data_IF_580405577278
#
_entry.id   IF_580405577278
#
_cell.length_a   1.000
_cell.length_b   1.000
_cell.length_c   1.000
_cell.angle_alpha   90.00
_cell.angle_beta   90.00
_cell.angle_gamma   90.00
#
_symmetry.space_group_name_H-M   'P 1'
#
loop_
_entity.id
_entity.type
_entity.pdbx_description
1 polymer ?
#
# COMPACT_ATOMS: atom_id res chain seq x y z
N UNK A 1 -14.32 -6.46 -48.17
CA UNK A 1 -13.61 -7.62 -48.43
C UNK A 1 -12.80 -7.80 -47.08
N UNK A 2 -12.55 -8.62 -46.09
CA UNK A 2 -11.50 -8.77 -45.37
C UNK A 2 -10.00 -8.43 -45.05
N UNK A 3 -9.83 -7.87 -44.15
CA UNK A 3 -8.13 -7.41 -43.76
C UNK A 3 -8.13 -8.94 -43.03
N UNK A 4 -6.68 -9.10 -42.76
CA UNK A 4 -6.63 -10.34 -41.66
C UNK A 4 -5.90 -9.87 -40.49
N UNK A 5 -6.22 -10.15 -39.66
CA UNK A 5 -5.47 -9.78 -38.37
C UNK A 5 -3.70 -10.94 -38.40
N UNK A 6 -3.10 -10.54 -38.19
CA UNK A 6 -1.67 -11.44 -37.47
C UNK A 6 -1.68 -11.46 -36.21
N UNK A 7 -1.90 -13.08 -35.86
CA UNK A 7 -1.55 -13.51 -34.72
C UNK A 7 -0.10 -13.04 -34.47
N UNK A 8 -0.11 -12.52 -33.20
CA UNK A 8 1.12 -12.05 -32.21
C UNK A 8 1.05 -13.68 -31.60
N UNK A 9 2.04 -14.22 -31.81
CA UNK A 9 2.30 -15.60 -30.89
C UNK A 9 3.15 -14.99 -29.73
N UNK A 10 2.35 -15.33 -28.41
CA UNK A 10 2.73 -15.33 -27.21
C UNK A 10 3.20 -16.18 -27.33
N UNK A 11 4.84 -15.66 -26.86
CA UNK A 11 5.72 -16.77 -26.19
C UNK A 11 5.26 -16.24 -24.83
N UNK A 12 5.34 -17.82 -24.49
CA UNK A 12 5.02 -18.24 -23.01
C UNK A 12 7.01 -17.88 -22.74
N UNK A 13 6.63 -17.17 -21.81
CA UNK A 13 8.21 -16.81 -20.47
C UNK A 13 8.11 -18.11 -19.78
N UNK A 14 9.45 -18.77 -19.94
CA UNK A 14 9.13 -19.68 -19.45
C UNK A 14 8.91 -20.11 -17.78
N UNK A 15 8.00 -20.98 -17.18
CA UNK A 15 8.29 -21.61 -16.35
C UNK A 15 9.54 -21.78 -15.61
N UNK A 16 10.60 -20.81 -14.99
CA UNK A 16 11.46 -20.97 -13.70
C UNK A 16 11.34 -22.63 -13.49
N UNK A 17 12.20 -23.86 -14.01
CA UNK A 17 12.17 -25.28 -13.04
C UNK A 17 12.85 -24.83 -11.70
N UNK A 18 13.51 -23.70 -11.25
CA UNK A 18 14.32 -24.07 -9.70
C UNK A 18 13.22 -23.02 -8.49
N UNK A 19 12.11 -22.56 -8.98
CA UNK A 19 11.49 -22.01 -8.13
C UNK A 19 10.53 -23.52 -7.54
N UNK A 20 11.03 -23.94 -6.55
CA UNK A 20 10.33 -25.11 -5.93
C UNK A 20 9.31 -24.04 -5.01
N UNK A 21 8.03 -23.80 -5.13
CA UNK A 21 6.59 -23.71 -4.14
C UNK A 21 7.07 -24.60 -2.91
N UNK A 22 7.12 -23.82 -2.05
CA UNK A 22 6.86 -24.51 -0.83
C UNK A 22 6.25 -25.86 -0.63
N UNK A 23 6.15 -26.92 -1.33
CA UNK A 23 5.35 -28.50 -1.33
C UNK A 23 5.07 -29.26 -0.33
N UNK A 24 5.70 -28.35 1.00
CA UNK A 24 5.06 -28.80 2.30
C UNK A 24 3.93 -28.51 2.99
N UNK A 25 3.09 -27.56 2.42
CA UNK A 25 1.99 -26.81 3.12
C UNK A 25 0.82 -28.23 2.23
N UNK A 26 0.83 -27.55 0.95
CA UNK A 26 -0.63 -28.77 0.47
C UNK A 26 -0.53 -30.08 0.96
N UNK A 27 0.69 -30.63 0.95
CA UNK A 27 0.59 -31.93 1.11
C UNK A 27 -0.33 -32.39 2.77
N UNK A 28 -0.42 -31.15 3.11
CA UNK A 28 -1.21 -30.93 4.89
C UNK A 28 -3.01 -31.10 4.53
N UNK A 29 -3.08 -29.71 4.00
CA UNK A 29 -4.10 -29.22 3.44
C UNK A 29 -5.21 -30.32 2.67
N UNK A 30 -4.34 -30.84 1.60
CA UNK A 30 -5.20 -31.97 1.22
C UNK A 30 -6.11 -33.17 1.61
N UNK A 31 -4.71 -34.19 2.65
CA UNK A 31 -5.57 -35.02 3.61
C UNK A 31 -6.54 -34.42 4.43
N UNK A 32 -6.42 -33.03 5.16
CA UNK A 32 -7.19 -32.53 6.12
C UNK A 32 -8.43 -32.35 5.73
N UNK A 33 -8.46 -31.95 4.06
CA UNK A 33 -9.65 -31.70 2.96
C UNK A 33 -10.59 -33.16 3.18
N UNK A 34 -9.60 -33.71 3.10
CA UNK A 34 -9.77 -35.56 2.35
C UNK A 34 -10.44 -35.91 3.47
N UNK A 35 -10.06 -35.91 4.93
CA UNK A 35 -10.57 -36.46 6.17
C UNK A 35 -11.96 -35.56 6.33
N UNK A 36 -11.64 -33.86 5.93
CA UNK A 36 -13.25 -33.41 6.30
C UNK A 36 -14.48 -33.97 5.57
N UNK A 37 -13.97 -34.69 4.11
CA UNK A 37 -14.94 -35.12 3.78
C UNK A 37 -15.19 -36.85 3.76
N UNK A 38 -14.16 -36.91 4.43
CA UNK A 38 -14.60 -38.44 5.02
C UNK A 38 -15.19 -38.92 5.88
N UNK A 39 -15.29 -37.53 7.20
CA UNK A 39 -16.31 -37.37 8.15
C UNK A 39 -17.62 -36.97 8.18
N UNK A 40 -18.01 -36.52 6.67
CA UNK A 40 -19.25 -36.22 6.57
C UNK A 40 -20.07 -37.82 6.18
N UNK A 41 -21.06 -37.29 7.26
CA UNK A 41 -21.54 -38.99 6.81
C UNK A 41 -22.34 -39.21 5.92
N UNK A 42 -22.32 -40.16 5.52
CA UNK A 42 -22.21 -40.55 4.47
C UNK A 42 -23.50 -40.41 2.98
N UNK A 43 -23.48 -39.94 2.25
CA UNK A 43 -24.36 -38.99 1.32
C UNK A 43 -24.46 -40.38 0.78
N UNK A 44 -25.55 -41.16 1.28
CA UNK A 44 -26.64 -42.12 0.64
C UNK A 44 -27.20 -41.83 -0.43
N UNK A 45 -26.94 -41.99 -1.84
CA UNK A 45 -27.41 -41.90 -3.25
C UNK A 45 -28.32 -42.19 -2.70
N UNK A 46 -29.31 -41.87 -2.09
CA UNK A 46 -30.92 -42.83 -2.70
C UNK A 46 -31.25 -41.66 -4.01
N UNK A 47 -31.89 -42.45 -4.87
CA UNK A 47 -32.25 -41.76 -6.67
C UNK A 47 -33.79 -40.85 -6.13
N UNK A 48 -33.49 -39.55 -5.51
CA UNK A 48 -34.59 -38.59 -5.25
C UNK A 48 -35.20 -37.90 -6.55
N UNK A 49 -36.31 -38.72 -7.29
CA UNK A 49 -36.98 -37.94 -7.90
C UNK A 49 -36.90 -36.81 -7.48
N UNK A 50 -36.76 -35.60 -8.71
CA UNK A 50 -37.23 -34.40 -8.37
C UNK A 50 -38.85 -34.02 -8.42
N UNK A 51 -39.26 -34.16 -7.09
CA UNK A 51 -40.49 -33.79 -6.84
C UNK A 51 -40.71 -33.52 -5.27
N UNK A 52 -40.13 -32.20 -4.78
CA UNK A 52 -40.13 -31.46 -3.30
C UNK A 52 -41.41 -31.83 -3.23
N UNK A 53 -41.37 -32.56 -2.45
CA UNK A 53 -42.98 -32.10 -1.28
C UNK A 53 -43.00 -31.18 -0.93
N UNK A 54 -43.98 -30.08 -0.59
CA UNK A 54 -44.08 -29.13 -0.03
C UNK A 54 -44.15 -29.52 1.44
N UNK A 55 -42.84 -28.92 2.25
CA UNK A 55 -42.76 -29.38 3.61
C UNK A 55 -43.90 -29.17 4.42
N UNK A 56 -44.40 -30.36 5.58
CA UNK A 56 -45.42 -29.89 6.44
C UNK A 56 -44.60 -30.51 7.75
N UNK A 57 -44.33 -29.80 8.59
CA UNK A 57 -44.91 -28.49 8.65
C UNK A 57 -44.54 -27.55 7.53
N UNK A 58 -44.69 -26.29 6.96
CA UNK A 58 -44.42 -25.04 6.34
C UNK A 58 -42.56 -25.01 6.95
N UNK A 59 -41.90 -23.77 6.09
CA UNK A 59 -40.47 -23.57 6.94
C UNK A 59 -41.02 -22.45 7.61
N UNK A 60 -42.10 -22.45 8.08
CA UNK A 60 -42.39 -21.59 9.17
C UNK A 60 -41.97 -21.21 10.52
N UNK A 61 -40.79 -21.13 10.98
CA UNK A 61 -39.76 -21.74 11.93
C UNK A 61 -39.84 -20.88 13.21
N UNK A 62 -39.62 -21.15 14.31
CA UNK A 62 -38.83 -20.63 15.05
C UNK A 62 -37.80 -22.06 15.93
N UNK A 63 -36.66 -22.08 15.31
CA UNK A 63 -35.79 -22.89 16.05
C UNK A 63 -34.58 -22.45 17.03
N UNK A 64 -35.86 -22.39 18.28
CA UNK A 64 -34.97 -21.42 19.19
C UNK A 64 -34.47 -20.17 19.49
N UNK A 65 -35.84 -19.56 18.97
CA UNK A 65 -35.51 -18.23 17.78
C UNK A 65 -34.54 -18.04 16.36
N UNK A 66 -34.30 -19.21 15.71
CA UNK A 66 -33.68 -19.15 14.46
C UNK A 66 -34.34 -19.34 13.37
N UNK A 67 -34.27 -18.28 12.07
CA UNK A 67 -34.72 -18.91 10.39
C UNK A 67 -34.01 -20.05 9.91
N UNK A 68 -34.61 -20.87 8.97
CA UNK A 68 -33.90 -21.91 8.19
C UNK A 68 -34.82 -21.63 7.18
N UNK A 69 -34.28 -21.88 5.79
CA UNK A 69 -34.70 -21.82 4.79
C UNK A 69 -33.65 -22.74 3.77
N UNK A 70 -34.44 -23.55 3.34
CA UNK A 70 -33.32 -24.20 2.10
C UNK A 70 -33.11 -25.96 2.90
N UNK A 71 -32.63 -26.87 2.06
CA UNK A 71 -32.33 -28.01 2.10
C UNK A 71 -31.11 -28.13 3.31
N UNK A 72 -31.07 -28.84 4.30
CA UNK A 72 -30.36 -28.85 5.52
C UNK A 72 -30.26 -27.80 6.09
N UNK A 73 -30.49 -26.46 6.08
CA UNK A 73 -30.44 -25.62 6.97
C UNK A 73 -30.42 -25.83 7.99
N UNK A 74 -29.48 -25.31 9.16
CA UNK A 74 -29.48 -25.51 10.31
C UNK A 74 -30.03 -27.30 10.75
N UNK A 75 -29.24 -27.85 9.89
CA UNK A 75 -29.37 -29.46 10.52
C UNK A 75 -29.15 -30.38 11.56
N UNK A 76 -28.22 -29.31 12.26
CA UNK A 76 -27.71 -30.15 13.23
C UNK A 76 -28.00 -29.00 14.54
N UNK A 77 -28.62 -28.25 14.66
CA UNK A 77 -28.97 -27.73 15.83
C UNK A 77 -29.26 -28.11 16.90
N UNK A 78 -28.42 -27.66 18.08
CA UNK A 78 -29.20 -28.47 19.28
C UNK A 78 -29.26 -27.16 20.15
N UNK A 79 -28.48 -26.37 20.98
CA UNK A 79 -28.77 -25.18 21.87
C UNK A 79 -28.29 -24.02 21.79
N UNK A 80 -27.95 -23.66 20.05
CA UNK A 80 -27.51 -22.67 19.32
C UNK A 80 -28.98 -21.82 19.11
N UNK A 81 -28.84 -20.36 19.11
CA UNK A 81 -30.18 -19.72 19.05
C UNK A 81 -29.52 -18.06 18.14
N UNK A 82 -30.70 -17.94 17.97
CA UNK A 82 -30.69 -16.44 17.09
C UNK A 82 -30.06 -16.36 15.80
N UNK A 83 -30.25 -17.84 14.82
CA UNK A 83 -29.11 -17.96 13.80
C UNK A 83 -30.16 -17.38 12.56
N UNK A 84 -29.57 -17.34 11.39
CA UNK A 84 -30.34 -17.20 10.20
C UNK A 84 -29.71 -18.01 9.09
N UNK A 85 -30.54 -19.19 8.45
CA UNK A 85 -29.48 -20.09 7.90
C UNK A 85 -30.34 -20.15 6.62
N UNK A 86 -30.43 -19.27 5.30
CA UNK A 86 -30.99 -19.38 4.16
C UNK A 86 -29.82 -20.05 3.07
N UNK A 87 -30.08 -21.10 2.14
CA UNK A 87 -29.62 -22.01 0.72
C UNK A 87 -29.66 -23.15 1.87
N UNK A 88 -29.20 -24.03 0.39
CA UNK A 88 -28.97 -25.45 0.63
C UNK A 88 -27.51 -25.56 1.53
N UNK A 89 -27.16 -26.70 2.89
CA UNK A 89 -26.26 -26.70 3.50
C UNK A 89 -25.76 -25.52 4.57
N UNK A 90 -26.54 -24.28 4.38
CA UNK A 90 -26.23 -23.12 5.18
C UNK A 90 -26.32 -23.26 6.59
N UNK A 91 -24.97 -23.21 7.34
CA UNK A 91 -25.23 -23.82 8.65
C UNK A 91 -25.92 -25.01 9.12
N UNK A 92 -25.43 -25.58 8.36
CA UNK A 92 -25.96 -27.06 8.43
C UNK A 92 -25.33 -27.92 9.74
N UNK A 93 -23.82 -27.95 10.29
CA UNK A 93 -23.47 -28.59 11.10
C UNK A 93 -23.08 -27.94 12.43
N UNK A 94 -23.73 -26.51 12.61
CA UNK A 94 -23.83 -25.86 13.82
C UNK A 94 -24.34 -26.23 15.43
N UNK A 95 -24.18 -27.04 16.22
CA UNK A 95 -24.59 -27.16 17.33
C UNK A 95 -25.21 -26.65 18.62
N UNK A 96 -24.11 -25.73 18.83
CA UNK A 96 -24.11 -24.84 19.88
C UNK A 96 -23.88 -23.18 19.49
N UNK A 97 -23.57 -22.78 18.08
CA UNK A 97 -23.34 -21.40 17.77
C UNK A 97 -24.11 -21.10 17.89
N UNK A 98 -24.28 -19.37 18.16
CA UNK A 98 -25.29 -18.86 18.29
C UNK A 98 -25.22 -17.09 17.54
N UNK A 99 -25.94 -16.55 16.86
CA UNK A 99 -25.85 -15.13 16.13
C UNK A 99 -25.13 -14.96 14.90
N UNK A 100 -25.28 -16.14 13.97
CA UNK A 100 -25.33 -16.68 12.64
C UNK A 100 -25.86 -16.11 12.32
N UNK A 101 -25.59 -15.62 10.48
CA UNK A 101 -26.11 -15.35 9.66
C UNK A 101 -25.51 -16.25 8.14
N UNK A 102 -26.55 -17.12 7.56
CA UNK A 102 -25.80 -17.26 6.56
C UNK A 102 -26.97 -17.63 5.50
N UNK A 103 -26.40 -16.80 3.98
CA UNK A 103 -27.12 -16.28 3.02
C UNK A 103 -26.69 -17.02 1.67
N UNK A 104 -26.80 -18.25 0.87
CA UNK A 104 -26.11 -18.84 0.14
C UNK A 104 -25.87 -20.44 0.41
N UNK A 105 -25.43 -21.28 -1.04
CA UNK A 105 -25.47 -22.43 -0.80
C UNK A 105 -24.06 -22.68 0.26
N UNK A 106 -23.98 -23.62 1.27
CA UNK A 106 -22.91 -23.91 2.31
C UNK A 106 -22.48 -22.60 2.94
N UNK A 107 -22.91 -21.79 2.87
CA UNK A 107 -22.57 -20.55 3.83
C UNK A 107 -22.52 -21.84 5.37
N UNK A 108 -21.53 -20.88 6.07
CA UNK A 108 -20.79 -21.18 7.04
C UNK A 108 -21.47 -23.18 7.71
N UNK A 109 -21.30 -23.92 6.94
CA UNK A 109 -21.77 -25.38 6.44
C UNK A 109 -21.09 -25.95 8.05
N UNK A 110 -19.48 -25.27 8.01
CA UNK A 110 -18.72 -26.55 9.20
C UNK A 110 -18.11 -24.94 9.95
N UNK A 111 -18.86 -23.94 10.80
CA UNK A 111 -18.88 -23.31 11.88
C UNK A 111 -19.09 -23.84 12.52
N UNK A 112 -18.41 -23.18 13.79
CA UNK A 112 -18.66 -23.65 15.26
C UNK A 112 -18.13 -22.69 16.06
N UNK A 113 -18.17 -20.90 15.58
CA UNK A 113 -17.75 -20.09 16.17
C UNK A 113 -18.97 -18.60 16.16
N UNK A 114 -19.38 -17.96 17.36
CA UNK A 114 -20.64 -17.55 17.40
C UNK A 114 -20.47 -15.89 16.14
N UNK A 115 -21.68 -15.14 16.21
CA UNK A 115 -21.41 -13.71 15.72
C UNK A 115 -20.86 -13.67 13.91
N UNK A 116 -21.26 -14.64 13.04
CA UNK A 116 -20.63 -14.55 12.19
C UNK A 116 -21.64 -14.37 10.70
N UNK A 117 -21.21 -13.77 10.10
CA UNK A 117 -22.26 -13.12 8.77
C UNK A 117 -21.49 -13.56 7.96
N UNK A 118 -22.03 -13.93 7.03
CA UNK A 118 -21.82 -14.79 5.58
C UNK A 118 -22.85 -14.94 4.43
N UNK A 119 -22.97 -14.19 3.06
CA UNK A 119 -23.06 -14.22 2.27
C UNK A 119 -22.48 -14.30 0.85
N UNK A 120 -22.77 -15.46 0.53
CA UNK A 120 -22.52 -15.94 -0.92
C UNK A 120 -21.95 -16.95 -0.87
N UNK A 121 -21.57 -18.17 -2.09
CA UNK A 121 -21.50 -19.78 -1.70
C UNK A 121 -20.32 -19.58 -1.34
N UNK A 122 -20.56 -20.99 -0.46
CA UNK A 122 -18.85 -21.30 0.50
C UNK A 122 -18.34 -20.00 1.26
N UNK A 123 -19.21 -18.69 1.58
CA UNK A 123 -18.37 -18.07 2.47
C UNK A 123 -18.52 -18.41 3.82
N UNK A 124 -17.39 -18.19 4.97
CA UNK A 124 -16.95 -18.85 5.78
C UNK A 124 -17.54 -20.39 5.71
N UNK A 125 -17.47 -21.25 5.03
CA UNK A 125 -17.88 -22.56 5.31
C UNK A 125 -17.16 -23.48 6.01
N UNK A 126 -15.29 -22.97 6.44
CA UNK A 126 -14.65 -23.69 7.01
C UNK A 126 -14.14 -22.88 8.70
N UNK A 127 -14.56 -22.30 9.31
CA UNK A 127 -14.76 -21.49 10.26
C UNK A 127 -14.72 -22.23 11.71
N UNK A 128 -13.52 -23.03 12.19
CA UNK A 128 -13.87 -23.91 13.42
C UNK A 128 -14.01 -23.40 14.95
N UNK A 129 -13.24 -21.70 14.75
CA UNK A 129 -13.15 -20.71 15.92
C UNK A 129 -13.38 -19.80 15.74
N UNK A 130 -13.25 -19.35 14.53
CA UNK A 130 -13.14 -18.03 14.70
C UNK A 130 -14.74 -17.41 14.71
N UNK A 131 -14.74 -15.66 15.71
CA UNK A 131 -15.91 -15.41 16.01
C UNK A 131 -16.09 -13.74 15.53
N UNK A 132 -17.38 -13.25 15.48
CA UNK A 132 -17.48 -11.89 14.93
C UNK A 132 -17.15 -12.09 13.61
N UNK A 133 -17.14 -12.80 12.26
CA UNK A 133 -16.61 -12.48 11.59
C UNK A 133 -17.55 -11.85 10.33
N UNK A 134 -17.32 -11.60 8.84
CA UNK A 134 -18.16 -10.74 8.09
C UNK A 134 -17.69 -11.53 6.57
N UNK A 135 -18.72 -11.68 5.84
CA UNK A 135 -18.14 -12.40 4.64
C UNK A 135 -19.16 -12.19 3.50
N UNK A 136 -18.79 -11.03 2.46
CA UNK A 136 -19.63 -11.38 1.73
C UNK A 136 -19.22 -11.29 -0.11
N UNK A 137 -18.79 -12.57 -0.44
CA UNK A 137 -18.61 -12.95 -1.69
C UNK A 137 -18.34 -14.53 -1.85
N UNK A 138 -18.51 -15.31 -3.10
CA UNK A 138 -18.04 -16.69 -2.89
C UNK A 138 -16.65 -16.73 -2.74
N UNK A 139 -16.92 -17.77 -1.60
CA UNK A 139 -15.32 -18.26 -1.31
C UNK A 139 -14.70 -16.94 -0.17
N UNK A 140 -15.45 -16.15 0.01
CA UNK A 140 -14.82 -15.18 1.06
C UNK A 140 -14.71 -15.63 2.49
N UNK A 141 -13.16 -15.42 3.16
CA UNK A 141 -12.85 -15.87 4.28
C UNK A 141 -13.52 -17.43 4.51
N UNK A 142 -13.21 -18.33 3.31
CA UNK A 142 -13.46 -19.92 3.39
C UNK A 142 -12.89 -20.78 4.34
N UNK A 143 -11.76 -19.99 4.82
CA UNK A 143 -11.31 -20.63 6.34
C UNK A 143 -10.82 -19.58 6.89
N UNK A 144 -11.22 -19.90 8.13
CA UNK A 144 -11.05 -18.98 9.17
C UNK A 144 -10.80 -19.31 10.62
N UNK A 145 -10.20 -19.58 11.28
CA UNK A 145 -9.94 -19.60 12.80
C UNK A 145 -9.47 -18.42 13.39
N UNK A 146 -9.49 -17.58 13.10
CA UNK A 146 -9.10 -15.58 12.97
C UNK A 146 -10.72 -15.21 13.57
N UNK A 147 -10.59 -13.94 14.88
CA UNK A 147 -11.93 -13.49 14.83
C UNK A 147 -11.59 -11.91 14.21
N UNK A 148 -12.69 -11.32 14.25
CA UNK A 148 -13.42 -9.80 13.83
C UNK A 148 -12.48 -9.53 12.04
N UNK A 149 -12.61 -10.54 11.40
CA UNK A 149 -12.19 -10.23 10.29
C UNK A 149 -13.45 -9.95 9.36
N UNK A 150 -13.20 -8.73 8.32
CA UNK A 150 -14.71 -8.23 7.12
C UNK A 150 -13.98 -8.25 6.20
N UNK A 151 -15.11 -9.47 5.26
CA UNK A 151 -14.59 -9.26 3.98
C UNK A 151 -15.58 -9.15 2.90
N UNK A 152 -15.05 -8.59 2.02
CA UNK A 152 -15.77 -8.17 0.84
C UNK A 152 -15.30 -8.18 -0.53
N UNK A 153 -15.48 -9.44 -1.39
CA UNK A 153 -15.39 -9.84 -2.60
C UNK A 153 -14.92 -11.34 -3.17
N UNK A 154 -15.18 -11.54 -4.08
CA UNK A 154 -14.74 -13.13 -4.30
C UNK A 154 -13.36 -13.71 -3.79
N UNK A 155 -13.69 -14.71 -3.11
CA UNK A 155 -12.00 -15.02 -2.62
C UNK A 155 -11.57 -14.46 -1.47
N UNK A 156 -11.98 -13.12 -1.24
CA UNK A 156 -11.28 -11.59 -0.10
C UNK A 156 -10.99 -12.81 1.39
N UNK A 157 -10.10 -12.86 1.71
CA UNK A 157 -9.31 -13.61 2.50
C UNK A 157 -9.19 -14.89 3.38
N UNK A 158 -9.51 -15.53 1.51
CA UNK A 158 -9.68 -17.12 1.10
C UNK A 158 -9.15 -17.82 2.42
N UNK A 159 -7.73 -17.61 2.57
CA UNK A 159 -6.66 -18.74 3.15
C UNK A 159 -6.32 -18.33 4.66
N UNK A 160 -7.01 -17.11 5.34
CA UNK A 160 -7.36 -16.46 6.49
C UNK A 160 -7.14 -17.59 7.69
N UNK A 161 -5.93 -18.51 8.18
CA UNK A 161 -6.00 -19.14 9.09
C UNK A 161 -6.04 -18.98 10.53
N UNK A 162 -5.27 -17.93 11.02
CA UNK A 162 -5.40 -17.22 12.10
C UNK A 162 -5.60 -16.11 12.19
N UNK A 163 -5.42 -15.24 11.20
CA UNK A 163 -5.13 -13.94 11.30
C UNK A 163 -6.18 -13.45 11.87
N UNK A 164 -6.44 -12.35 12.50
CA UNK A 164 -7.32 -11.30 13.44
C UNK A 164 -7.49 -10.02 12.79
N UNK A 165 -8.87 -9.17 13.02
CA UNK A 165 -9.01 -7.71 12.81
C UNK A 165 -8.48 -7.09 11.37
N UNK A 166 -8.61 -8.50 10.37
CA UNK A 166 -8.28 -7.77 8.91
C UNK A 166 -9.34 -7.44 7.80
N UNK A 167 -9.47 -6.58 7.08
CA UNK A 167 -10.53 -6.00 6.31
C UNK A 167 -9.69 -5.96 4.90
N UNK A 168 -10.73 -6.74 4.31
CA UNK A 168 -10.67 -7.10 2.95
C UNK A 168 -11.65 -6.85 2.21
N UNK A 169 -11.38 -5.50 1.75
CA UNK A 169 -12.57 -4.99 0.34
C UNK A 169 -11.83 -5.12 -1.14
N UNK A 170 -12.53 -6.26 -2.47
CA UNK A 170 -11.55 -6.54 -3.19
C UNK A 170 -11.67 -7.83 -3.82
N UNK A 171 -11.64 -8.53 -4.71
CA UNK A 171 -11.39 -10.17 -5.31
C UNK A 171 -9.89 -9.69 -5.05
N UNK A 172 -9.89 -10.73 -4.13
CA UNK A 172 -8.47 -11.65 -4.35
C UNK A 172 -8.10 -10.36 -2.90
N UNK A 173 -8.28 -9.63 -2.23
CA UNK A 173 -7.65 -9.06 -0.80
C UNK A 173 -7.26 -9.63 -0.07
N UNK A 174 -6.09 -9.84 0.63
CA UNK A 174 -5.64 -10.67 1.55
C UNK A 174 -5.45 -12.39 0.83
N UNK A 175 -6.06 -12.75 -0.02
CA UNK A 175 -6.18 -14.08 -0.38
C UNK A 175 -4.93 -15.39 0.40
N UNK A 176 -3.78 -14.41 0.62
CA UNK A 176 -2.58 -15.51 0.90
C UNK A 176 -2.12 -15.61 2.57
N UNK A 177 -3.35 -14.66 2.89
CA UNK A 177 -3.26 -14.30 5.10
C UNK A 177 -2.97 -15.58 5.58
N UNK A 178 -2.02 -15.92 6.30
CA UNK A 178 -2.16 -17.45 7.14
C UNK A 178 -2.29 -16.81 8.64
N UNK A 179 -1.29 -15.58 9.07
CA UNK A 179 -1.87 -15.31 10.37
C UNK A 179 -1.77 -13.86 10.59
N UNK A 180 -1.53 -12.91 9.55
CA UNK A 180 -1.09 -11.34 9.69
C UNK A 180 -2.50 -11.33 10.06
N UNK A 181 -2.55 -9.78 11.28
CA UNK A 181 -3.31 -9.22 11.91
C UNK A 181 -3.22 -7.96 11.49
N UNK A 182 -4.68 -7.74 11.65
CA UNK A 182 -4.85 -5.67 11.85
C UNK A 182 -4.40 -5.15 10.24
N UNK A 183 -4.45 -5.98 9.51
CA UNK A 183 -4.42 -5.44 7.80
C UNK A 183 -5.85 -4.67 6.96
N UNK A 184 -5.40 -3.95 6.14
CA UNK A 184 -6.29 -3.63 5.90
C UNK A 184 -5.70 -3.50 4.39
N UNK A 185 -6.57 -4.27 3.20
CA UNK A 185 -6.57 -4.16 2.02
C UNK A 185 -7.76 -3.82 1.00
N UNK A 186 -7.91 -2.53 0.36
CA UNK A 186 -8.86 -1.99 -0.04
C UNK A 186 -9.01 -1.93 -1.57
N UNK A 187 -8.91 -3.10 -2.83
CA UNK A 187 -8.88 -3.36 -4.20
C UNK A 187 -8.66 -4.64 -4.46
N UNK A 188 -8.89 -5.12 -5.87
CA UNK A 188 -8.33 -6.16 -6.15
C UNK A 188 -7.16 -6.35 -6.59
N UNK A 189 -6.48 -7.55 -5.69
CA UNK A 189 -5.60 -8.58 -5.21
C UNK A 189 -4.74 -7.35 -4.38
N UNK A 190 -5.58 -6.58 -3.86
CA UNK A 190 -4.51 -6.13 -2.71
C UNK A 190 -3.28 -7.06 -1.28
N UNK A 191 -2.40 -6.56 -1.33
CA UNK A 191 -1.71 -7.76 -0.08
C UNK A 191 -2.12 -8.96 -0.62
N UNK A 192 -2.31 -9.69 -2.00
CA UNK A 192 -2.44 -10.61 -2.20
C UNK A 192 -1.75 -11.67 -1.88
N UNK A 193 -0.20 -11.64 -1.69
CA UNK A 193 0.68 -12.61 -1.36
C UNK A 193 1.06 -11.86 0.58
N UNK A 194 0.53 -11.55 1.27
CA UNK A 194 0.75 -11.38 2.26
C UNK A 194 0.44 -12.31 3.40
N UNK A 195 1.26 -12.94 3.92
CA UNK A 195 1.13 -14.20 4.62
C UNK A 195 1.05 -14.05 6.48
N UNK A 196 1.94 -13.72 6.76
CA UNK A 196 2.32 -13.67 8.47
C UNK A 196 2.70 -11.52 8.68
N UNK A 197 2.44 -10.53 7.45
CA UNK A 197 2.58 -9.26 7.63
C UNK A 197 1.41 -8.55 8.76
N UNK A 198 1.77 -7.69 9.66
CA UNK A 198 0.74 -7.22 10.43
C UNK A 198 0.91 -5.73 10.17
N UNK A 199 -0.61 -5.02 10.42
CA UNK A 199 -0.48 -3.49 10.31
C UNK A 199 -0.43 -3.30 9.25
N UNK A 200 -0.81 -3.68 7.80
CA UNK A 200 -0.38 -3.20 6.96
C UNK A 200 -1.58 -2.58 6.00
N UNK A 201 -1.27 -1.09 5.69
CA UNK A 201 -2.74 -0.66 4.64
C UNK A 201 -2.11 -0.73 3.56
N UNK A 202 -3.25 -1.42 2.40
CA UNK A 202 -2.82 -1.31 0.78
C UNK A 202 -4.23 -0.76 0.38
N UNK A 203 -4.39 0.14 -0.62
CA UNK A 203 -5.38 1.08 -0.85
C UNK A 203 -5.11 0.69 -2.93
N UNK A 204 -5.56 0.51 -3.88
CA UNK A 204 -5.61 0.51 -4.86
C UNK A 204 -5.54 -1.19 -5.61
N UNK A 205 -5.88 -1.32 -6.64
CA UNK A 205 -5.31 -2.70 -7.34
C UNK A 205 -4.15 -2.95 -7.22
N UNK A 206 -3.46 -4.08 -7.11
CA UNK A 206 -2.27 -4.74 -6.89
C UNK A 206 -1.72 -3.94 -5.65
N UNK A 207 -2.12 -3.67 -4.55
CA UNK A 207 -1.36 -2.38 -3.80
C UNK A 207 -0.86 -3.65 -2.65
N UNK A 208 0.45 -3.19 -2.21
CA UNK A 208 1.31 -4.18 -1.34
C UNK A 208 1.21 -5.86 -2.49
N UNK A 209 0.59 -6.14 -3.24
CA UNK A 209 0.88 -7.60 -3.77
C UNK A 209 2.10 -8.36 -3.74
N UNK A 210 3.32 -6.98 -3.82
CA UNK A 210 4.73 -7.94 -3.62
C UNK A 210 4.85 -8.40 -2.23
N UNK A 211 4.56 -7.91 -1.13
CA UNK A 211 4.61 -8.65 0.47
C UNK A 211 4.65 -10.25 0.05
N UNK A 212 5.20 -10.50 1.44
CA UNK A 212 5.13 -12.04 1.81
C UNK A 212 5.13 -11.88 3.22
N UNK A 213 5.90 -10.94 4.11
CA UNK A 213 6.06 -11.13 5.24
C UNK A 213 6.56 -10.25 6.13
N UNK A 214 6.08 -8.82 5.16
CA UNK A 214 6.26 -7.29 5.62
C UNK A 214 5.31 -6.92 7.00
N UNK A 215 6.02 -6.14 7.71
CA UNK A 215 4.60 -5.63 8.60
C UNK A 215 5.02 -3.81 8.74
N UNK A 216 3.84 -3.71 9.59
CA UNK A 216 3.42 -2.05 9.21
C UNK A 216 3.90 -1.35 8.03
N UNK A 217 3.10 -1.22 7.45
CA UNK A 217 3.51 -0.92 5.61
C UNK A 217 2.37 0.20 5.11
N UNK A 218 2.32 0.86 4.82
CA UNK A 218 1.67 1.48 3.58
C UNK A 218 1.31 2.04 2.52
N UNK A 219 1.15 0.92 1.77
CA UNK A 219 0.57 1.03 -0.36
C UNK A 219 -0.46 1.67 -0.13
N UNK A 220 -0.27 2.90 -1.18
CA UNK A 220 -0.93 3.30 -1.96
C UNK A 220 -0.74 3.65 -3.47
N UNK A 221 -1.77 2.04 -4.16
CA UNK A 221 -1.27 2.59 -5.73
C UNK A 221 0.20 1.67 -6.32
N UNK A 222 0.89 1.09 -5.23
CA UNK A 222 2.03 0.61 -5.01
C UNK A 222 2.35 -0.91 -4.87
N UNK A 223 2.72 -1.40 -5.57
CA UNK A 223 2.81 -3.28 -5.77
C UNK A 223 3.65 -3.22 -3.99
N UNK A 224 4.37 -2.55 -3.83
CA UNK A 224 5.11 -2.84 -2.69
C UNK A 224 6.90 -3.61 -2.84
N UNK A 225 7.72 -3.93 -2.02
CA UNK A 225 8.49 -4.42 -1.86
C UNK A 225 8.59 -5.98 -0.76
N UNK A 226 9.13 -6.76 -1.26
CA UNK A 226 8.98 -8.36 -0.13
C UNK A 226 9.69 -7.89 0.71
N UNK A 227 9.59 -8.60 1.79
CA UNK A 227 10.15 -8.32 3.18
C UNK A 227 9.90 -7.05 3.40
N UNK A 228 9.56 -5.60 2.82
CA UNK A 228 9.33 -4.50 3.24
C UNK A 228 8.87 -4.39 4.78
N UNK A 229 9.51 -3.37 5.99
CA UNK A 229 8.52 -3.07 6.85
C UNK A 229 8.76 -1.73 7.27
N UNK A 230 7.94 -1.11 7.58
CA UNK A 230 8.27 0.24 8.39
C UNK A 230 7.82 1.53 6.79
N UNK A 231 7.64 1.00 6.40
CA UNK A 231 7.36 1.77 5.10
C UNK A 231 6.31 2.09 4.62
N UNK A 232 6.27 3.66 3.99
CA UNK A 232 5.15 3.93 3.15
C UNK A 232 5.86 3.86 1.82
N UNK A 233 4.83 3.52 1.05
CA UNK A 233 5.05 4.13 -0.77
C UNK A 233 3.72 4.31 -0.96
N UNK A 234 3.66 5.54 -1.85
CA UNK A 234 2.84 6.11 -2.84
C UNK A 234 2.80 6.34 -4.17
N UNK A 235 2.26 5.80 -4.71
CA UNK A 235 2.62 5.91 -6.49
C UNK A 235 3.45 4.55 -6.66
N UNK A 236 2.88 4.43 -8.67
CA UNK A 236 4.48 3.94 -8.86
C UNK A 236 5.26 5.38 -9.16
N UNK A 237 6.49 5.22 -9.19
CA UNK A 237 7.58 5.79 -10.02
C UNK A 237 7.25 5.76 -11.17
N UNK A 238 7.37 4.66 -11.61
CA UNK A 238 7.32 4.73 -13.07
C UNK A 238 5.77 5.36 -14.14
N UNK A 239 4.88 5.94 -12.93
CA UNK A 239 4.03 6.28 -13.49
C UNK A 239 3.86 7.66 -13.32
N UNK A 240 3.73 7.59 -11.54
CA UNK A 240 3.34 8.96 -11.06
C UNK A 240 5.15 9.93 -10.93
N UNK A 241 5.48 11.00 -11.36
CA UNK A 241 6.54 11.68 -11.67
C UNK A 241 6.42 12.70 -10.85
N UNK A 242 5.02 13.28 -10.23
CA UNK A 242 4.98 14.07 -9.49
C UNK A 242 3.85 14.47 -8.54
N UNK A 243 3.83 14.85 -7.38
CA UNK A 243 3.13 14.52 -6.36
C UNK A 243 2.81 15.60 -5.40
N UNK A 244 1.55 16.27 -5.43
CA UNK A 244 1.47 17.74 -4.43
C UNK A 244 0.76 17.06 -2.93
N UNK A 245 1.45 17.43 -1.78
CA UNK A 245 1.58 17.19 -0.96
C UNK A 245 1.29 19.02 -0.10
N UNK A 246 -0.42 19.22 0.23
CA UNK A 246 -0.46 20.29 0.63
C UNK A 246 -0.83 19.99 2.36
N UNK A 247 -0.24 20.70 3.37
CA UNK A 247 -0.62 20.98 4.73
C UNK A 247 0.03 20.30 5.54
N UNK A 248 1.29 20.25 4.93
CA UNK A 248 2.28 19.58 6.54
C UNK A 248 2.93 21.21 6.45
N UNK A 249 2.25 21.20 8.02
CA UNK A 249 2.58 22.40 8.78
C UNK A 249 3.83 22.23 8.72
N UNK A 250 4.66 23.93 9.01
CA UNK A 250 6.16 23.38 9.01
C UNK A 250 7.04 23.62 10.20
N UNK A 251 6.12 22.92 11.49
CA UNK A 251 5.99 22.42 12.43
C UNK A 251 6.90 21.38 13.35
N UNK A 252 8.42 21.35 12.73
CA UNK A 252 9.47 20.64 13.16
C UNK A 252 10.18 20.20 12.44
N UNK A 253 10.59 20.19 11.37
CA UNK A 253 10.99 20.10 10.31
C UNK A 253 11.90 22.25 9.95
N UNK A 254 13.21 21.95 9.85
CA UNK A 254 13.90 22.90 9.31
C UNK A 254 13.22 23.31 7.59
N UNK A 255 12.67 24.58 7.58
CA UNK A 255 12.19 24.34 6.13
C UNK A 255 13.45 24.23 5.22
N UNK A 256 12.99 22.90 4.14
CA UNK A 256 14.34 23.29 3.33
C UNK A 256 13.99 23.26 2.00
N UNK A 257 14.69 24.14 1.21
CA UNK A 257 14.46 24.40 -0.49
C UNK A 257 15.98 23.22 -0.63
N UNK A 258 15.77 22.77 -1.37
CA UNK A 258 16.47 21.70 -2.76
C UNK A 258 16.15 22.33 -3.99
N UNK A 259 17.32 22.73 -4.39
CA UNK A 259 17.17 23.56 -6.04
C UNK A 259 18.39 23.05 -6.48
N UNK A 260 18.50 22.80 -8.28
CA UNK A 260 19.74 22.54 -8.49
C UNK A 260 19.20 23.00 -10.28
N UNK A 261 20.50 23.94 -11.04
CA UNK A 261 20.81 23.82 -12.33
C UNK A 261 20.99 22.50 -13.36
N UNK A 262 20.82 22.93 -14.88
CA UNK A 262 21.20 21.53 -15.38
C UNK A 262 21.04 22.47 -17.13
N UNK A 263 22.81 21.86 -17.54
CA UNK A 263 23.27 22.66 -18.81
C UNK A 263 24.35 23.29 -18.37
N UNK A 264 24.45 23.86 -19.67
CA UNK A 264 25.79 24.90 -19.56
C UNK A 264 25.62 26.58 -19.21
N UNK A 265 26.53 27.26 -18.38
CA UNK A 265 26.03 28.18 -17.84
C UNK A 265 27.16 29.39 -17.85
N UNK A 266 27.37 30.62 -18.01
CA UNK A 266 28.82 31.43 -17.74
C UNK A 266 27.96 32.69 -17.10
N UNK A 267 28.39 32.89 -15.99
CA UNK A 267 28.03 33.71 -15.08
C UNK A 267 28.78 34.99 -15.09
N UNK A 268 28.95 35.94 -15.33
CA UNK A 268 28.94 37.31 -15.34
C UNK A 268 29.61 37.42 -14.11
N UNK A 269 30.72 38.53 -13.88
CA UNK A 269 31.18 39.17 -12.26
C UNK A 269 29.93 40.07 -11.74
N UNK A 270 29.63 39.76 -10.78
CA UNK A 270 28.35 39.74 -10.04
C UNK A 270 27.40 39.49 -10.36
N UNK A 271 27.04 38.41 -11.20
CA UNK A 271 25.72 37.54 -11.69
C UNK A 271 25.49 36.40 -10.34
N UNK A 272 24.17 36.67 -10.52
CA UNK A 272 23.76 35.27 -9.28
C UNK A 272 23.66 33.90 -10.17
N UNK A 273 24.31 32.90 -9.40
CA UNK A 273 24.01 31.00 -9.86
C UNK A 273 22.38 30.79 -10.25
N UNK A 274 22.20 30.37 -11.07
CA UNK A 274 20.74 30.42 -11.81
C UNK A 274 20.76 28.46 -11.27
N UNK A 275 19.26 28.28 -10.55
CA UNK A 275 18.92 27.14 -10.33
C UNK A 275 17.29 26.96 -11.07
N UNK A 276 17.64 26.27 -12.10
CA UNK A 276 16.38 26.32 -12.84
C UNK A 276 15.23 25.33 -13.15
N UNK A 277 15.77 24.53 -12.31
CA UNK A 277 14.69 23.36 -12.23
C UNK A 277 13.58 23.59 -10.85
N UNK A 278 12.55 22.43 -11.16
CA UNK A 278 11.81 23.15 -9.96
C UNK A 278 12.51 22.63 -8.80
N UNK A 279 12.05 23.69 -7.80
CA UNK A 279 12.56 22.92 -6.19
C UNK A 279 11.73 21.82 -5.24
N UNK A 280 12.22 21.73 -4.38
CA UNK A 280 11.56 20.38 -3.74
C UNK A 280 11.64 21.57 -2.43
N UNK A 281 10.75 21.79 -1.86
CA UNK A 281 10.04 22.82 -0.74
C UNK A 281 9.63 22.29 0.07
N UNK A 282 10.18 22.02 1.31
CA UNK A 282 9.41 21.58 2.60
C UNK A 282 8.74 22.77 3.61
N UNK A 283 8.00 23.20 4.25
CA UNK A 283 7.21 24.00 4.87
C UNK A 283 7.46 25.54 4.38
N UNK A 284 7.43 26.39 4.84
CA UNK A 284 6.63 27.81 4.29
C UNK A 284 7.65 29.15 4.88
N UNK A 285 8.93 28.69 5.32
CA UNK A 285 10.08 30.00 5.54
C UNK A 285 11.08 29.82 4.42
N UNK A 286 11.34 29.81 3.17
CA UNK A 286 11.56 29.77 1.87
C UNK A 286 10.69 29.60 1.17
N UNK A 287 11.31 30.35 0.52
CA UNK A 287 10.15 30.08 -1.20
C UNK A 287 11.28 30.36 -2.44
N UNK A 288 10.81 30.13 -3.64
CA UNK A 288 11.90 30.10 -4.88
C UNK A 288 10.68 31.45 -5.80
N UNK A 289 11.48 32.76 -5.55
CA UNK A 289 11.01 33.93 -6.46
C UNK A 289 10.88 33.81 -7.92
N UNK A 290 12.77 33.12 -8.50
CA UNK A 290 12.82 32.97 -9.82
C UNK A 290 14.30 32.42 -9.65
N UNK A 291 14.96 31.63 -11.07
CA UNK A 291 16.19 31.15 -10.78
C UNK A 291 17.32 31.10 -10.24
N UNK A 292 16.92 32.71 -9.85
CA UNK A 292 18.88 33.17 -9.31
C UNK A 292 18.60 33.27 -7.52
N UNK A 293 16.81 33.86 -7.07
CA UNK A 293 16.56 34.59 -6.01
C UNK A 293 15.93 33.26 -4.97
N UNK A 294 15.71 33.29 -3.94
CA UNK A 294 15.53 32.66 -2.51
C UNK A 294 14.71 33.84 -1.67
N UNK A 295 13.26 33.92 -1.52
CA UNK A 295 13.22 34.77 -0.43
C UNK A 295 12.50 34.02 0.84
N UNK A 296 13.30 34.54 1.67
CA UNK A 296 12.73 34.48 3.45
C UNK A 296 11.37 34.98 4.20
N UNK A 297 10.48 33.98 4.35
CA UNK A 297 9.21 34.37 4.34
C UNK A 297 8.82 34.35 5.98
N UNK A 298 9.79 33.99 6.94
CA UNK A 298 9.80 34.16 8.44
C UNK A 298 10.94 34.42 8.75
N UNK A 299 11.36 35.14 10.10
CA UNK A 299 12.34 35.48 11.25
C UNK A 299 13.01 34.32 11.42
N UNK A 300 14.68 34.20 11.47
CA UNK A 300 14.96 33.05 11.90
C UNK A 300 16.51 32.78 11.33
N UNK A 301 17.68 31.29 11.85
CA UNK A 301 18.84 31.19 11.38
C UNK A 301 18.55 30.44 10.39
N UNK A 302 19.43 30.74 9.45
CA UNK A 302 19.45 30.21 7.99
C UNK A 302 21.13 29.47 7.59
N UNK A 303 20.67 28.28 6.95
CA UNK A 303 21.78 27.49 6.46
C UNK A 303 21.62 27.34 4.75
N UNK A 304 23.06 27.94 4.55
CA UNK A 304 23.11 27.77 2.95
C UNK A 304 24.09 26.88 2.52
N UNK A 305 24.14 25.50 2.40
CA UNK A 305 25.10 25.17 1.71
C UNK A 305 24.74 24.49 0.08
N UNK A 306 26.22 24.81 -0.67
CA UNK A 306 25.87 24.52 -2.17
C UNK A 306 26.88 24.09 -2.34
N UNK A 307 26.87 23.16 -3.89
CA UNK A 307 28.21 22.81 -4.77
C UNK A 307 27.96 22.95 -6.12
N UNK A 308 29.16 23.66 -6.94
CA UNK A 308 28.86 24.48 -8.26
C UNK A 308 29.79 23.50 -8.85
N UNK A 309 29.52 22.42 -9.96
CA UNK A 309 30.43 21.85 -10.80
C UNK A 309 30.82 22.66 -11.85
N UNK A 310 32.50 23.23 -11.83
CA UNK A 310 32.94 24.35 -12.72
C UNK A 310 33.48 23.69 -14.43
N UNK A 311 33.64 23.78 -15.06
CA UNK A 311 33.82 23.76 -16.60
C UNK A 311 35.14 23.47 -16.30
N UNK A 312 35.55 22.77 -17.46
CA UNK A 312 37.73 22.77 -17.30
C UNK A 312 37.62 24.03 -17.72
N UNK A 313 36.69 24.60 -18.51
CA UNK A 313 37.43 26.24 -19.00
C UNK A 313 36.84 27.23 -18.19
N UNK A 314 36.93 27.17 -16.54
CA UNK A 314 35.96 28.02 -16.30
C UNK A 314 37.25 29.18 -15.45
N UNK A 315 37.05 30.68 -15.64
CA UNK A 315 38.01 31.59 -15.00
C UNK A 315 38.19 31.28 -13.51
N UNK A 316 39.32 32.08 -12.89
CA UNK A 316 39.73 31.64 -11.16
C UNK A 316 38.06 32.88 -11.09
N UNK A 317 37.30 32.60 -9.87
CA UNK A 317 36.26 33.02 -10.03
C UNK A 317 35.67 33.00 -8.31
N UNK A 318 35.04 33.59 -7.42
CA UNK A 318 34.69 33.07 -6.09
C UNK A 318 33.21 33.32 -6.26
N UNK A 319 32.63 32.65 -5.06
CA UNK A 319 30.85 32.72 -4.77
C UNK A 319 30.84 33.25 -3.55
N UNK A 320 30.15 33.68 -3.00
CA UNK A 320 29.67 34.02 -2.17
C UNK A 320 28.29 34.08 -1.42
N UNK A 321 27.49 33.60 -0.56
CA UNK A 321 25.70 33.73 -0.08
C UNK A 321 26.09 35.30 0.04
N UNK A 322 25.05 35.79 -0.51
CA UNK A 322 24.31 36.99 -0.01
C UNK A 322 22.92 37.46 0.34
N UNK A 323 22.59 38.00 1.75
CA UNK A 323 21.24 38.08 2.20
C UNK A 323 20.95 39.41 1.46
N UNK A 324 19.92 40.16 0.77
CA UNK A 324 19.92 41.27 0.46
C UNK A 324 20.57 42.02 0.06
N UNK A 325 21.59 41.25 -0.77
CA UNK A 325 22.49 42.09 -1.56
C UNK A 325 24.00 42.01 -0.69
N UNK A 326 24.07 41.49 0.60
CA UNK A 326 24.99 41.64 1.35
C UNK A 326 25.64 40.32 1.91
N UNK A 327 27.02 40.84 1.57
CA UNK A 327 27.60 39.20 1.87
C UNK A 327 27.73 38.43 3.06
N UNK A 328 27.16 37.47 3.15
CA UNK A 328 27.31 36.52 4.51
C UNK A 328 28.14 35.34 4.73
N UNK A 329 29.18 35.31 5.72
CA UNK A 329 29.99 34.28 5.95
C UNK A 329 31.23 34.43 4.49
N UNK A 330 31.71 33.30 4.61
CA UNK A 330 32.46 32.98 3.81
C UNK A 330 32.71 33.29 2.12
N UNK A 331 34.13 33.67 1.61
CA UNK A 331 33.89 33.61 0.17
C UNK A 331 34.81 32.44 -0.43
N UNK A 332 33.88 31.75 -1.11
CA UNK A 332 34.32 30.24 -1.62
C UNK A 332 35.27 30.58 -3.07
N UNK A 333 36.34 30.29 -3.54
CA UNK A 333 37.41 30.86 -4.60
C UNK A 333 37.71 29.40 -5.48
N UNK A 334 37.57 29.45 -6.59
CA UNK A 334 37.55 28.22 -7.53
C UNK A 334 39.37 28.94 -7.90
N UNK A 335 40.26 27.82 -7.22
CA UNK A 335 41.92 28.04 -7.70
C UNK A 335 42.09 27.26 -9.11
N UNK A 336 41.62 25.98 -9.53
CA UNK A 336 41.51 24.45 -10.42
C UNK A 336 40.17 24.62 -11.17
N UNK A 337 40.12 24.95 -12.60
CA UNK A 337 39.25 25.09 -13.15
C UNK A 337 38.32 23.40 -13.38
N UNK A 338 37.41 23.16 -13.32
CA UNK A 338 36.98 21.84 -13.37
C UNK A 338 36.94 21.09 -12.48
N UNK A 339 37.37 21.57 -11.02
CA UNK A 339 36.91 21.35 -9.37
C UNK A 339 35.65 22.03 -9.20
N UNK A 340 34.90 21.20 -8.04
CA UNK A 340 33.78 21.48 -7.86
C UNK A 340 34.08 22.80 -6.54
N UNK A 341 32.84 23.70 -6.27
CA UNK A 341 33.28 25.01 -5.54
C UNK A 341 32.17 24.47 -4.51
N UNK A 342 32.17 24.30 -3.25
CA UNK A 342 31.08 23.80 -2.29
C UNK A 342 31.06 24.56 -1.05
N UNK A 343 30.70 24.91 -0.46
CA UNK A 343 30.61 25.55 1.10
C UNK A 343 28.85 25.61 1.88
N UNK A 344 29.31 25.67 3.09
CA UNK A 344 28.51 26.17 4.33
C UNK A 344 28.42 27.24 5.28
N UNK A 345 27.31 28.20 4.61
CA UNK A 345 26.98 29.11 5.25
C UNK A 345 25.99 29.08 6.44
N UNK A 346 25.92 29.52 7.60
CA UNK A 346 25.03 29.63 8.85
C UNK A 346 25.05 31.41 8.80
N UNK A 347 23.72 32.46 8.61
CA UNK A 347 23.26 33.57 8.73
C UNK A 347 21.89 34.00 9.58
N UNK A 348 21.40 34.79 10.40
CA UNK A 348 20.57 35.53 10.49
C UNK A 348 20.13 35.82 9.43
N UNK A 349 18.28 35.96 9.30
CA UNK A 349 17.77 36.56 7.90
C UNK A 349 16.55 37.00 8.72
N UNK A 350 15.69 37.91 8.10
CA UNK A 350 14.37 38.55 8.58
C UNK A 350 13.33 38.16 7.47
N UNK A 351 12.03 37.81 7.58
CA UNK A 351 10.77 38.03 6.62
C UNK A 351 10.42 39.16 5.76
N UNK A 352 10.98 38.42 4.09
CA UNK A 352 11.35 39.86 3.20
C UNK A 352 12.96 39.99 2.88
N UNK A 353 14.14 38.98 3.20
CA UNK A 353 15.32 39.09 3.00
C UNK A 353 15.36 38.39 2.04
N UNK A 354 15.99 37.85 1.01
CA UNK A 354 16.31 37.52 -0.16
C UNK A 354 17.66 37.07 -0.34
N UNK A 355 17.48 35.34 -0.74
CA UNK A 355 19.16 35.10 -1.04
C UNK A 355 19.66 34.83 -1.67
N UNK A 356 20.47 34.81 -2.23
CA UNK A 356 21.22 34.58 -3.58
C UNK A 356 22.70 33.79 -3.41
N UNK A 357 23.22 33.14 -4.59
CA UNK A 357 24.23 32.56 -4.40
C UNK A 357 25.19 33.92 -5.92
N UNK A 358 26.19 34.63 -4.91
CA UNK A 358 26.93 35.47 -6.41
C UNK A 358 28.16 35.30 -6.44
N UNK A 359 28.39 35.49 -8.36
CA UNK A 359 29.63 35.32 -8.51
C UNK A 359 30.60 37.05 -8.11
N UNK A 360 31.83 36.68 -7.95
CA UNK A 360 32.71 37.76 -7.87
C UNK A 360 33.81 37.44 -8.50
N UNK A 361 34.67 38.07 -8.43
CA UNK A 361 35.97 38.08 -8.95
C UNK A 361 35.97 38.01 -10.78
N UNK A 362 36.20 37.20 -11.63
CA UNK A 362 36.03 36.75 -12.49
C UNK A 362 34.56 36.06 -12.92
N UNK A 363 34.11 35.80 -14.02
CA UNK A 363 33.49 34.83 -14.66
C UNK A 363 33.52 33.45 -14.31
N UNK A 364 32.11 33.21 -14.25
CA UNK A 364 32.56 31.37 -13.59
C UNK A 364 31.82 30.96 -14.54
N UNK A 365 32.28 30.15 -15.41
CA UNK A 365 31.74 28.54 -15.80
C UNK A 365 31.22 27.53 -15.31
N UNK A 366 29.67 27.12 -15.37
CA UNK A 366 29.70 25.44 -15.09
C UNK A 366 29.41 24.60 -15.89
N UNK A 367 30.15 23.38 -15.70
CA UNK A 367 29.87 22.28 -16.58
C UNK A 367 28.60 21.54 -17.14
N UNK A 368 28.74 20.99 -17.97
CA UNK A 368 27.09 20.30 -18.52
C UNK A 368 26.77 19.49 -17.53
N UNK A 369 25.20 19.23 -17.80
CA UNK A 369 24.48 18.45 -16.90
C UNK A 369 23.96 19.15 -15.38
N UNK A 370 23.45 18.65 -13.98
CA UNK A 370 23.43 19.03 -13.22
C UNK A 370 24.73 19.92 -12.65
N UNK A 371 24.75 20.89 -12.39
CA UNK A 371 26.22 21.82 -12.42
C UNK A 371 26.15 22.99 -10.98
N UNK A 372 25.35 23.43 -10.80
CA UNK A 372 24.59 23.88 -9.04
C UNK A 372 23.73 23.21 -8.66
N UNK A 373 23.99 23.19 -7.20
CA UNK A 373 22.97 22.23 -6.23
C UNK A 373 23.05 23.54 -5.04
N UNK A 374 22.15 23.61 -4.71
CA UNK A 374 21.93 24.85 -3.54
C UNK A 374 20.92 23.84 -2.61
N UNK A 375 20.92 23.87 -1.07
CA UNK A 375 20.43 23.64 -0.05
C UNK A 375 19.60 24.95 0.85
N UNK A 376 18.58 25.01 1.42
CA UNK A 376 18.52 26.25 2.31
C UNK A 376 17.58 25.72 3.29
N UNK A 377 18.48 25.87 4.38
CA UNK A 377 17.51 25.17 6.12
C UNK A 377 17.38 26.25 6.91
N UNK A 378 16.00 26.12 7.60
CA UNK A 378 15.84 26.97 8.85
C UNK A 378 16.10 26.54 9.61
N UNK A 379 17.36 27.01 10.22
CA UNK A 379 17.87 26.08 11.59
C UNK A 379 17.15 26.41 12.60
N UNK A 380 17.14 27.41 12.64
CA UNK A 380 16.10 28.19 14.08
C UNK A 380 15.61 29.04 13.94
#
# INVERSE_FOLDING_TARGET
MYIPIERATLVSRGRDRTRSLPLRRGFVLIPLILVCLAFLPQVQTAPAVFRAPDVSPPPDGVYGGSTAEGYNALFSLTSGGFNTAIGWESIATDTTASFNTGVGAGTLALNNGNENTASGAGALLLNTTGTANTANGALSLLFSNGSDNSSLGNRALQNNTSGNSNSAGGSHALFSNDSGDCNTALGDSALLNSISGDNNIAIGCDAGSSITTGSNNIYIGNAGVDNESNTIRIGDPAIIQQAFIAGIPAGGLAAILFDFNSGSVTIGVGGAVPFSQAPLIVGTAISKTNNTTFMVNKNGIYRVSYTLRTALASLAANVQVRVSGTGVGPTAGLVVAGTSLSDQVTFPANAGDTVQLVVGGFALTLGTGDNATINIDKVQ
#
